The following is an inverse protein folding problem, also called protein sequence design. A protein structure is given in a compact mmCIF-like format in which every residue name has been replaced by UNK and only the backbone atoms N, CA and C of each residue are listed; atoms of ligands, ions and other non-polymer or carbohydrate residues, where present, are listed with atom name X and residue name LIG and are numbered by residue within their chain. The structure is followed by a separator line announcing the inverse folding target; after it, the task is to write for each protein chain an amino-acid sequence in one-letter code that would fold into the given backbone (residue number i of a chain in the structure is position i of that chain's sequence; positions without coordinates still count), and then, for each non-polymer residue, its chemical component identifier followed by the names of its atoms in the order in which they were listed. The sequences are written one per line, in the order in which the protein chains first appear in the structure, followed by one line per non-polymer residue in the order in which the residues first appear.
data_IF_211710589492
#
_entry.id   IF_211710589492
#
_cell.length_a   1.000
_cell.length_b   1.000
_cell.length_c   1.000
_cell.angle_alpha   90.00
_cell.angle_beta   90.00
_cell.angle_gamma   90.00
#
_symmetry.space_group_name_H-M   'P 1'
#
loop_
_entity.id
_entity.type
_entity.pdbx_description
1 polymer ?
2 non-polymer ?
3 non-polymer ?
4 water ?
#
# COMPACT_ATOMS: atom_id res chain seq x y z
N UNK A 1 12.36 13.27 -32.99
CA UNK A 1 11.10 12.77 -32.35
C UNK A 1 10.46 13.75 -31.33
N UNK A 2 9.14 13.68 -31.20
CA UNK A 2 8.38 14.51 -30.26
C UNK A 2 8.25 13.81 -28.91
N UNK A 3 7.91 14.59 -27.89
CA UNK A 3 7.48 14.06 -26.59
C UNK A 3 6.16 14.71 -26.25
N UNK A 4 5.21 13.92 -25.76
CA UNK A 4 3.92 14.46 -25.32
C UNK A 4 3.66 14.10 -23.87
N UNK A 5 2.71 14.79 -23.28
CA UNK A 5 2.20 14.43 -21.97
C UNK A 5 0.79 13.87 -22.14
N UNK A 6 0.51 12.77 -21.46
CA UNK A 6 -0.80 12.16 -21.48
C UNK A 6 -1.33 12.13 -20.07
N UNK A 7 -2.19 13.08 -19.72
CA UNK A 7 -2.82 13.12 -18.41
C UNK A 7 -4.12 12.31 -18.43
N UNK A 8 -4.21 11.33 -17.54
CA UNK A 8 -5.38 10.48 -17.48
C UNK A 8 -6.33 11.02 -16.44
N UNK A 9 -7.47 11.55 -16.87
CA UNK A 9 -8.45 12.13 -15.95
C UNK A 9 -9.86 11.63 -16.24
N UNK A 10 -9.96 10.55 -17.01
CA UNK A 10 -11.24 9.98 -17.39
C UNK A 10 -11.88 9.05 -16.36
N UNK A 11 -11.33 9.08 -15.13
CA UNK A 11 -11.75 8.15 -14.08
C UNK A 11 -13.11 8.40 -13.45
N UNK A 12 -13.64 7.34 -12.84
CA UNK A 12 -14.92 7.39 -12.10
C UNK A 12 -14.90 6.36 -10.96
N UNK A 22 -15.38 12.41 -9.28
CA UNK A 22 -13.96 12.03 -9.38
C UNK A 22 -13.07 13.00 -8.60
N UNK A 23 -11.97 12.48 -8.06
CA UNK A 23 -11.18 13.23 -7.09
C UNK A 23 -10.30 14.35 -7.68
N UNK A 24 -10.02 14.29 -8.98
CA UNK A 24 -9.10 15.26 -9.57
C UNK A 24 -9.71 16.66 -9.80
N UNK A 25 -11.03 16.78 -9.72
CA UNK A 25 -11.68 18.10 -9.79
C UNK A 25 -11.93 18.69 -8.41
N UNK A 26 -11.27 18.15 -7.39
CA UNK A 26 -11.34 18.70 -6.04
C UNK A 26 -10.23 19.70 -5.81
N UNK A 27 -10.55 20.76 -5.07
CA UNK A 27 -9.58 21.80 -4.77
C UNK A 27 -8.51 21.26 -3.82
N UNK A 28 -7.25 21.52 -4.16
CA UNK A 28 -6.16 21.18 -3.26
C UNK A 28 -5.46 22.50 -2.93
N UNK A 29 -5.60 22.93 -1.69
CA UNK A 29 -5.15 24.26 -1.31
C UNK A 29 -6.07 25.32 -1.89
N UNK A 30 -5.82 25.66 -3.15
CA UNK A 30 -6.47 26.78 -3.82
C UNK A 30 -7.00 26.43 -5.22
N UNK A 31 -6.47 25.35 -5.80
CA UNK A 31 -6.76 24.97 -7.19
C UNK A 31 -7.03 23.47 -7.35
N UNK A 32 -7.82 23.08 -8.38
CA UNK A 32 -8.09 21.67 -8.63
C UNK A 32 -6.81 20.83 -8.78
N UNK A 33 -6.90 19.58 -8.31
CA UNK A 33 -5.77 18.65 -8.35
C UNK A 33 -5.30 18.46 -9.78
N UNK A 34 -6.27 18.48 -10.72
CA UNK A 34 -5.95 18.31 -12.13
C UNK A 34 -5.10 19.47 -12.60
N UNK A 35 -5.44 20.67 -12.15
CA UNK A 35 -4.67 21.85 -12.51
C UNK A 35 -3.27 21.82 -11.91
N UNK A 36 -3.14 21.47 -10.62
CA UNK A 36 -1.83 21.21 -10.02
C UNK A 36 -0.97 20.30 -10.90
N UNK A 37 -1.58 19.19 -11.35
CA UNK A 37 -0.85 18.15 -12.08
C UNK A 37 -0.38 18.63 -13.46
N UNK A 38 -1.29 19.29 -14.20
CA UNK A 38 -0.95 19.87 -15.50
C UNK A 38 0.15 20.92 -15.35
N UNK A 39 0.12 21.69 -14.27
CA UNK A 39 1.16 22.70 -13.98
C UNK A 39 2.60 22.18 -14.14
N UNK A 40 2.89 21.00 -13.60
CA UNK A 40 4.26 20.47 -13.60
C UNK A 40 4.74 20.14 -15.01
N UNK A 41 3.81 20.12 -15.95
CA UNK A 41 4.14 19.71 -17.30
C UNK A 41 4.38 20.91 -18.19
N UNK A 42 3.84 22.05 -17.78
CA UNK A 42 3.88 23.26 -18.60
C UNK A 42 5.27 23.84 -18.70
N UNK A 43 6.07 23.69 -17.64
CA UNK A 43 7.42 24.23 -17.61
C UNK A 43 8.36 23.42 -18.47
N UNK A 44 8.16 22.11 -18.50
CA UNK A 44 9.08 21.22 -19.20
C UNK A 44 9.28 21.64 -20.65
N UNK A 45 10.50 22.11 -21.00
CA UNK A 45 10.74 22.58 -22.37
C UNK A 45 10.51 21.51 -23.44
N UNK A 46 10.90 20.26 -23.15
CA UNK A 46 10.86 19.21 -24.17
C UNK A 46 9.45 18.68 -24.51
N UNK A 47 8.47 18.99 -23.68
CA UNK A 47 7.11 18.48 -23.89
C UNK A 47 6.31 19.36 -24.86
N UNK A 48 5.96 18.76 -26.01
CA UNK A 48 5.30 19.45 -27.12
C UNK A 48 3.87 19.91 -26.81
N UNK A 49 2.98 18.95 -26.57
CA UNK A 49 1.66 19.29 -26.05
C UNK A 49 1.42 18.50 -24.77
N UNK A 50 0.45 18.95 -23.97
CA UNK A 50 -0.04 18.20 -22.83
C UNK A 50 -1.45 17.77 -23.16
N UNK A 51 -1.67 16.46 -23.23
CA UNK A 51 -2.98 15.93 -23.65
C UNK A 51 -3.66 15.26 -22.49
N UNK A 52 -4.89 15.69 -22.20
CA UNK A 52 -5.61 15.18 -21.04
C UNK A 52 -6.84 14.40 -21.49
N UNK A 53 -6.91 13.13 -21.06
CA UNK A 53 -8.08 12.28 -21.24
C UNK A 53 -9.11 12.57 -20.15
N UNK A 54 -10.21 13.19 -20.55
CA UNK A 54 -11.25 13.54 -19.60
C UNK A 54 -12.49 12.73 -19.93
N UNK A 55 -13.18 12.26 -18.88
CA UNK A 55 -14.48 11.62 -19.05
C UNK A 55 -15.36 12.53 -19.90
N UNK A 56 -15.93 11.96 -20.95
CA UNK A 56 -16.75 12.70 -21.91
C UNK A 56 -17.74 13.70 -21.35
N UNK A 57 -18.22 13.47 -20.13
CA UNK A 57 -19.15 14.39 -19.49
C UNK A 57 -18.47 15.63 -18.88
N UNK A 58 -17.19 15.47 -18.56
CA UNK A 58 -16.45 16.51 -17.84
C UNK A 58 -15.55 17.38 -18.75
N UNK A 59 -15.46 17.03 -20.03
CA UNK A 59 -14.64 17.77 -21.03
C UNK A 59 -14.80 19.29 -20.96
N UNK A 60 -16.03 19.78 -21.11
CA UNK A 60 -16.28 21.21 -21.12
C UNK A 60 -15.89 21.81 -19.78
N UNK A 61 -16.11 21.07 -18.70
CA UNK A 61 -15.78 21.54 -17.36
C UNK A 61 -14.29 21.54 -17.11
N UNK A 62 -13.56 20.74 -17.88
CA UNK A 62 -12.10 20.74 -17.83
C UNK A 62 -11.51 21.93 -18.59
N UNK A 63 -12.20 22.36 -19.64
CA UNK A 63 -11.76 23.52 -20.41
C UNK A 63 -12.03 24.84 -19.70
N UNK A 64 -13.17 24.94 -19.00
CA UNK A 64 -13.45 26.12 -18.18
C UNK A 64 -12.41 26.25 -17.08
N UNK A 65 -11.94 25.08 -16.61
CA UNK A 65 -10.94 24.98 -15.58
C UNK A 65 -9.61 25.45 -16.12
N UNK A 66 -9.30 25.04 -17.35
CA UNK A 66 -8.05 25.44 -17.97
C UNK A 66 -8.06 26.94 -18.20
N UNK A 67 -9.17 27.47 -18.73
CA UNK A 67 -9.29 28.92 -18.92
C UNK A 67 -9.15 29.69 -17.61
N UNK A 68 -9.86 29.25 -16.58
CA UNK A 68 -9.84 29.91 -15.28
C UNK A 68 -8.48 29.81 -14.59
N UNK A 69 -7.82 28.65 -14.70
CA UNK A 69 -6.60 28.43 -13.92
C UNK A 69 -5.28 28.47 -14.69
N UNK A 70 -5.31 28.19 -15.98
CA UNK A 70 -4.08 28.21 -16.78
C UNK A 70 -4.30 28.87 -18.16
N UNK A 71 -4.78 30.13 -18.16
CA UNK A 71 -5.07 30.78 -19.45
C UNK A 71 -3.82 31.01 -20.31
N UNK A 72 -2.64 31.03 -19.68
CA UNK A 72 -1.38 31.22 -20.40
C UNK A 72 -0.92 29.98 -21.18
N UNK A 73 -1.56 28.84 -20.96
CA UNK A 73 -1.10 27.59 -21.57
C UNK A 73 -2.18 26.84 -22.36
N UNK A 74 -3.33 27.48 -22.59
CA UNK A 74 -4.44 26.89 -23.33
C UNK A 74 -3.96 26.29 -24.65
N UNK A 75 -2.97 26.93 -25.27
CA UNK A 75 -2.40 26.41 -26.51
C UNK A 75 -1.55 25.16 -26.30
N UNK A 76 -0.97 25.03 -25.11
CA UNK A 76 -0.12 23.89 -24.79
C UNK A 76 -0.92 22.69 -24.35
N UNK A 77 -2.23 22.85 -24.23
CA UNK A 77 -3.08 21.80 -23.66
C UNK A 77 -4.19 21.35 -24.62
N UNK A 78 -4.33 20.03 -24.76
CA UNK A 78 -5.44 19.46 -25.51
C UNK A 78 -6.32 18.64 -24.57
N UNK A 79 -7.58 19.03 -24.47
CA UNK A 79 -8.57 18.32 -23.66
C UNK A 79 -9.40 17.39 -24.55
N UNK A 80 -9.30 16.10 -24.28
CA UNK A 80 -9.96 15.08 -25.09
C UNK A 80 -10.74 14.03 -24.30
N UNK A 81 -11.76 13.48 -24.93
CA UNK A 81 -12.60 12.45 -24.32
C UNK A 81 -11.79 11.18 -24.07
N UNK A 82 -11.68 10.78 -22.81
CA UNK A 82 -11.05 9.51 -22.48
C UNK A 82 -12.04 8.37 -22.61
N UNK A 83 -11.58 7.16 -22.31
CA UNK A 83 -12.38 5.94 -22.51
C UNK A 83 -12.81 5.26 -21.22
N UNK A 84 -13.34 4.04 -21.38
CA UNK A 84 -13.91 3.25 -20.28
C UNK A 84 -12.92 2.82 -19.19
N UNK A 85 -11.66 2.58 -19.56
CA UNK A 85 -10.59 2.19 -18.63
C UNK A 85 -9.28 2.89 -19.00
N UNK A 86 -8.35 2.99 -18.06
CA UNK A 86 -7.16 3.82 -18.28
C UNK A 86 -6.45 3.51 -19.60
N UNK A 87 -6.33 2.23 -19.94
CA UNK A 87 -5.72 1.86 -21.21
C UNK A 87 -6.43 2.51 -22.42
N UNK A 88 -7.76 2.48 -22.42
CA UNK A 88 -8.56 3.12 -23.46
C UNK A 88 -8.33 4.63 -23.50
N UNK A 89 -8.34 5.25 -22.33
CA UNK A 89 -7.98 6.66 -22.27
C UNK A 89 -6.65 6.92 -22.96
N UNK A 90 -5.65 6.06 -22.74
CA UNK A 90 -4.39 6.19 -23.44
C UNK A 90 -4.63 6.12 -24.95
N UNK A 91 -5.27 5.05 -25.42
CA UNK A 91 -5.63 4.92 -26.84
C UNK A 91 -6.17 6.25 -27.38
N UNK A 92 -7.09 6.86 -26.64
CA UNK A 92 -7.73 8.12 -27.01
C UNK A 92 -6.79 9.31 -26.98
N UNK A 93 -5.87 9.31 -26.03
CA UNK A 93 -4.87 10.35 -25.91
C UNK A 93 -3.89 10.25 -27.08
N UNK A 94 -3.50 9.02 -27.41
CA UNK A 94 -2.57 8.83 -28.52
C UNK A 94 -3.24 9.20 -29.84
N UNK A 95 -4.52 8.85 -29.98
CA UNK A 95 -5.32 9.28 -31.14
C UNK A 95 -5.36 10.80 -31.30
N UNK A 96 -5.57 11.51 -30.20
CA UNK A 96 -5.63 12.98 -30.22
C UNK A 96 -4.28 13.60 -30.57
N UNK A 97 -3.21 13.03 -30.02
CA UNK A 97 -1.85 13.35 -30.45
C UNK A 97 -1.71 13.19 -31.97
N UNK A 98 -2.24 12.10 -32.50
CA UNK A 98 -2.16 11.78 -33.95
C UNK A 98 -2.93 12.79 -34.79
N UNK A 99 -3.95 13.39 -34.19
CA UNK A 99 -4.76 14.42 -34.84
C UNK A 99 -4.02 15.77 -34.89
N UNK A 100 -3.18 16.03 -33.88
CA UNK A 100 -2.35 17.24 -33.82
C UNK A 100 -1.20 17.16 -34.82
N UNK A 101 -0.46 16.06 -34.78
CA UNK A 101 0.57 15.78 -35.75
C UNK A 101 0.56 14.29 -35.97
N UNK A 102 0.58 13.84 -37.24
CA UNK A 102 0.64 12.40 -37.53
C UNK A 102 1.82 11.75 -36.81
N UNK A 103 1.53 10.69 -36.06
CA UNK A 103 2.52 9.97 -35.27
C UNK A 103 3.62 9.35 -36.14
N UNK A 104 4.86 9.50 -35.71
CA UNK A 104 5.98 8.75 -36.29
C UNK A 104 6.32 7.61 -35.35
N UNK A 105 7.05 6.58 -35.84
CA UNK A 105 7.48 5.48 -34.99
C UNK A 105 8.18 5.93 -33.70
N UNK A 106 8.78 7.11 -33.70
CA UNK A 106 9.64 7.52 -32.58
C UNK A 106 9.05 8.47 -31.53
N UNK A 107 7.85 9.00 -31.79
CA UNK A 107 7.20 9.98 -30.91
C UNK A 107 6.77 9.34 -29.59
N UNK A 108 6.80 10.12 -28.50
CA UNK A 108 6.64 9.59 -27.14
C UNK A 108 5.47 10.17 -26.33
N UNK A 109 4.91 9.36 -25.43
CA UNK A 109 3.92 9.85 -24.50
C UNK A 109 4.35 9.52 -23.06
N UNK A 110 4.36 10.54 -22.22
CA UNK A 110 4.63 10.38 -20.81
C UNK A 110 3.25 10.43 -20.19
N UNK A 111 2.72 9.26 -19.83
CA UNK A 111 1.40 9.20 -19.20
C UNK A 111 1.51 9.31 -17.70
N UNK A 112 0.48 9.87 -17.08
CA UNK A 112 0.51 10.16 -15.65
C UNK A 112 -0.90 10.38 -15.13
N UNK A 113 -1.13 9.93 -13.90
CA UNK A 113 -2.43 10.06 -13.26
C UNK A 113 -2.66 11.53 -12.93
N UNK A 114 -3.81 12.08 -13.34
CA UNK A 114 -4.24 13.41 -12.89
C UNK A 114 -4.26 13.52 -11.36
N UNK A 115 -4.62 12.41 -10.70
CA UNK A 115 -4.65 12.38 -9.24
C UNK A 115 -3.26 12.22 -8.56
N UNK A 116 -2.18 12.31 -9.33
CA UNK A 116 -0.84 12.42 -8.72
C UNK A 116 -0.23 13.82 -8.84
N UNK A 117 -0.60 14.74 -7.93
CA UNK A 117 -0.20 16.13 -8.13
C UNK A 117 1.18 16.50 -7.57
N UNK A 118 1.98 15.50 -7.15
CA UNK A 118 3.30 15.79 -6.59
C UNK A 118 4.44 15.22 -7.40
N UNK A 119 4.16 14.86 -8.65
CA UNK A 119 5.21 14.49 -9.59
C UNK A 119 6.17 15.68 -9.75
N UNK A 120 7.46 15.39 -9.93
CA UNK A 120 8.47 16.42 -10.05
C UNK A 120 9.06 16.45 -11.45
N UNK A 121 9.39 17.64 -11.95
CA UNK A 121 10.10 17.78 -13.21
C UNK A 121 11.24 16.78 -13.32
N UNK A 122 11.83 16.47 -12.17
CA UNK A 122 12.89 15.46 -12.08
C UNK A 122 12.41 14.10 -12.58
N UNK A 123 11.27 13.63 -12.05
CA UNK A 123 10.68 12.38 -12.52
C UNK A 123 10.38 12.42 -14.02
N UNK A 124 9.58 13.41 -14.43
CA UNK A 124 9.26 13.65 -15.85
C UNK A 124 10.51 13.54 -16.75
N UNK A 125 11.60 14.15 -16.29
CA UNK A 125 12.84 14.16 -17.08
C UNK A 125 13.58 12.83 -17.12
N UNK A 126 13.49 12.04 -16.06
CA UNK A 126 14.06 10.69 -16.06
C UNK A 126 13.29 9.76 -16.99
N UNK A 127 11.96 9.80 -16.90
CA UNK A 127 11.09 9.03 -17.79
C UNK A 127 11.44 9.27 -19.28
N UNK A 128 11.37 10.53 -19.68
CA UNK A 128 11.80 10.94 -21.02
C UNK A 128 13.18 10.37 -21.32
N UNK A 129 14.08 10.51 -20.35
CA UNK A 129 15.49 10.18 -20.51
C UNK A 129 15.71 8.67 -20.64
N UNK A 130 15.06 7.89 -19.78
CA UNK A 130 15.15 6.43 -19.84
C UNK A 130 14.60 5.84 -21.15
N UNK A 131 13.39 6.26 -21.54
CA UNK A 131 12.78 5.88 -22.82
C UNK A 131 13.68 5.89 -24.09
N UNK A 132 14.79 6.61 -24.04
CA UNK A 132 15.71 6.63 -25.18
C UNK A 132 16.16 5.21 -25.58
N UNK A 133 16.69 4.46 -24.60
CA UNK A 133 17.24 3.12 -24.87
C UNK A 133 16.45 1.96 -24.21
N UNK A 134 15.17 2.20 -23.95
CA UNK A 134 14.23 1.16 -23.51
C UNK A 134 12.88 1.30 -24.21
N UNK A 135 12.09 0.24 -24.21
CA UNK A 135 10.81 0.20 -24.90
C UNK A 135 9.78 1.04 -24.18
N UNK A 136 9.84 0.99 -22.85
CA UNK A 136 8.94 1.73 -21.99
C UNK A 136 9.56 1.93 -20.60
N UNK A 137 8.94 2.79 -19.79
CA UNK A 137 9.50 3.20 -18.50
C UNK A 137 8.39 3.23 -17.44
N UNK A 138 8.62 2.54 -16.33
CA UNK A 138 7.68 2.54 -15.20
C UNK A 138 8.28 3.32 -14.05
N UNK A 139 7.45 4.14 -13.38
CA UNK A 139 7.92 4.90 -12.21
C UNK A 139 7.49 4.20 -10.93
N UNK A 140 8.48 3.71 -10.17
CA UNK A 140 8.23 2.86 -9.01
C UNK A 140 9.06 3.23 -7.77
N UNK A 141 8.61 2.77 -6.61
CA UNK A 141 9.39 2.83 -5.37
C UNK A 141 9.31 1.50 -4.61
N UNK A 142 10.40 1.16 -3.92
CA UNK A 142 10.47 -0.02 -3.05
C UNK A 142 9.25 -0.15 -2.14
N UNK A 143 8.70 -1.35 -2.06
CA UNK A 143 7.45 -1.63 -1.36
C UNK A 143 7.57 -1.47 0.15
N UNK A 144 6.53 -0.91 0.77
CA UNK A 144 6.55 -0.63 2.22
C UNK A 144 5.75 -1.69 3.00
N UNK A 145 4.51 -1.93 2.59
CA UNK A 145 3.70 -2.98 3.20
C UNK A 145 4.26 -4.35 2.85
N UNK A 146 3.99 -5.31 3.71
CA UNK A 146 4.22 -6.70 3.38
C UNK A 146 3.11 -7.15 2.40
N UNK A 147 3.53 -7.69 1.26
CA UNK A 147 2.60 -8.10 0.21
C UNK A 147 2.27 -9.60 0.27
N UNK A 148 0.97 -9.89 0.24
CA UNK A 148 0.45 -11.24 0.38
C UNK A 148 -0.35 -11.60 -0.88
N UNK A 149 -0.16 -12.82 -1.36
CA UNK A 149 -0.90 -13.27 -2.54
C UNK A 149 -1.93 -14.33 -2.19
N UNK A 150 -3.00 -14.36 -2.96
CA UNK A 150 -4.03 -15.36 -2.80
C UNK A 150 -4.80 -15.40 -4.10
N UNK A 151 -4.61 -16.48 -4.85
CA UNK A 151 -5.31 -16.68 -6.10
C UNK A 151 -6.79 -16.93 -5.84
N UNK A 152 -7.10 -17.51 -4.69
CA UNK A 152 -8.46 -17.84 -4.33
C UNK A 152 -9.13 -16.76 -3.49
N UNK A 153 -8.35 -16.12 -2.63
CA UNK A 153 -8.90 -15.11 -1.72
C UNK A 153 -9.48 -15.73 -0.46
N UNK A 154 -8.99 -16.92 -0.10
CA UNK A 154 -9.44 -17.62 1.08
C UNK A 154 -8.26 -17.89 2.00
N UNK A 155 -7.17 -18.35 1.42
CA UNK A 155 -5.91 -18.59 2.15
C UNK A 155 -4.75 -18.13 1.29
N UNK A 156 -3.56 -18.04 1.89
CA UNK A 156 -2.37 -17.58 1.17
C UNK A 156 -1.83 -18.63 0.19
N UNK A 157 -1.82 -18.28 -1.10
CA UNK A 157 -1.24 -19.15 -2.12
C UNK A 157 0.25 -18.90 -2.24
N UNK A 158 0.66 -17.65 -2.02
CA UNK A 158 2.08 -17.27 -2.06
C UNK A 158 2.37 -15.98 -1.29
N UNK A 159 3.60 -15.87 -0.80
CA UNK A 159 4.14 -14.58 -0.37
C UNK A 159 5.41 -14.33 -1.20
N UNK A 160 5.39 -13.26 -2.02
CA UNK A 160 6.57 -12.94 -2.83
C UNK A 160 7.71 -12.42 -1.98
N UNK A 161 8.93 -12.48 -2.51
CA UNK A 161 10.09 -11.98 -1.81
C UNK A 161 10.09 -10.46 -1.82
N UNK A 162 9.93 -9.89 -0.63
CA UNK A 162 9.63 -8.47 -0.48
C UNK A 162 10.79 -7.54 -0.84
N UNK A 163 11.94 -8.13 -1.16
CA UNK A 163 13.15 -7.37 -1.51
C UNK A 163 13.22 -7.07 -3.00
N UNK A 164 12.22 -7.53 -3.75
CA UNK A 164 12.17 -7.35 -5.19
C UNK A 164 10.84 -6.75 -5.60
N UNK A 165 10.03 -6.43 -4.61
CA UNK A 165 8.72 -5.82 -4.84
C UNK A 165 8.80 -4.31 -4.80
N UNK A 166 8.09 -3.70 -5.73
CA UNK A 166 8.05 -2.26 -5.87
C UNK A 166 6.62 -1.81 -5.88
N UNK A 167 6.37 -0.67 -5.24
CA UNK A 167 5.08 -0.02 -5.33
C UNK A 167 5.07 0.78 -6.62
N UNK A 168 4.13 0.46 -7.49
CA UNK A 168 4.04 1.07 -8.81
C UNK A 168 3.28 2.37 -8.78
N UNK A 169 3.88 3.41 -9.34
CA UNK A 169 3.19 4.67 -9.55
C UNK A 169 3.33 5.09 -11.02
N UNK A 170 2.94 6.32 -11.33
CA UNK A 170 3.17 6.88 -12.67
C UNK A 170 4.12 8.06 -12.46
N UNK A 171 4.79 8.55 -13.53
CA UNK A 171 4.68 8.29 -14.98
C UNK A 171 4.93 6.88 -15.47
N UNK A 172 4.22 6.55 -16.54
CA UNK A 172 4.53 5.40 -17.35
C UNK A 172 4.74 6.01 -18.73
N UNK A 173 5.92 5.75 -19.28
CA UNK A 173 6.36 6.42 -20.47
C UNK A 173 6.82 5.38 -21.48
N UNK A 174 6.43 5.58 -22.73
CA UNK A 174 6.71 4.66 -23.84
C UNK A 174 6.34 5.37 -25.14
N UNK A 175 6.80 4.80 -26.26
CA UNK A 175 6.45 5.30 -27.59
C UNK A 175 4.96 5.10 -27.89
N UNK A 176 4.44 5.89 -28.82
CA UNK A 176 3.01 5.93 -29.08
C UNK A 176 2.57 4.77 -29.94
N UNK A 177 3.26 4.57 -31.07
CA UNK A 177 2.99 3.48 -31.98
C UNK A 177 3.00 2.15 -31.23
N UNK A 178 4.01 1.98 -30.37
CA UNK A 178 4.18 0.75 -29.58
C UNK A 178 2.94 0.36 -28.80
N UNK A 179 2.34 1.34 -28.14
CA UNK A 179 1.15 1.08 -27.36
C UNK A 179 -0.01 0.71 -28.28
N UNK A 180 -0.21 1.50 -29.32
CA UNK A 180 -1.24 1.23 -30.33
C UNK A 180 -1.10 -0.13 -31.02
N UNK A 181 0.12 -0.67 -31.07
CA UNK A 181 0.35 -1.99 -31.66
C UNK A 181 0.06 -3.13 -30.68
N UNK A 182 0.63 -3.03 -29.48
CA UNK A 182 0.53 -4.09 -28.48
C UNK A 182 -0.87 -4.17 -27.90
N UNK A 183 -1.41 -3.01 -27.52
CA UNK A 183 -2.78 -2.92 -27.02
C UNK A 183 -3.78 -3.30 -28.10
N UNK A 184 -3.48 -2.91 -29.34
CA UNK A 184 -4.34 -3.21 -30.48
C UNK A 184 -4.56 -4.68 -30.68
N UNK A 185 -3.52 -5.48 -30.39
CA UNK A 185 -3.54 -6.91 -30.68
C UNK A 185 -4.15 -7.78 -29.56
N UNK A 186 -5.00 -7.19 -28.72
CA UNK A 186 -5.55 -7.89 -27.56
C UNK A 186 -7.05 -8.06 -27.65
N UNK A 187 -7.52 -9.27 -27.38
CA UNK A 187 -8.95 -9.54 -27.26
C UNK A 187 -9.50 -8.69 -26.12
N UNK A 188 -10.82 -8.53 -26.09
CA UNK A 188 -11.46 -7.76 -25.02
C UNK A 188 -11.16 -8.37 -23.66
N UNK A 189 -11.22 -9.70 -23.61
CA UNK A 189 -10.93 -10.48 -22.40
C UNK A 189 -9.53 -10.21 -21.83
N UNK A 190 -8.54 -10.05 -22.71
CA UNK A 190 -7.20 -9.72 -22.30
C UNK A 190 -7.10 -8.29 -21.77
N UNK A 191 -7.74 -7.34 -22.46
CA UNK A 191 -7.79 -5.94 -22.03
C UNK A 191 -8.39 -5.83 -20.63
N UNK A 192 -9.43 -6.62 -20.37
CA UNK A 192 -10.09 -6.64 -19.07
C UNK A 192 -9.18 -7.13 -17.95
N UNK A 193 -8.18 -7.94 -18.31
CA UNK A 193 -7.25 -8.50 -17.33
C UNK A 193 -5.95 -7.70 -17.29
N UNK A 194 -5.57 -7.15 -18.44
CA UNK A 194 -4.31 -6.42 -18.58
C UNK A 194 -4.54 -4.91 -18.47
N UNK A 195 -5.07 -4.48 -17.32
CA UNK A 195 -5.49 -3.09 -17.08
C UNK A 195 -4.33 -2.10 -16.92
N UNK A 196 -3.19 -2.57 -16.41
CA UNK A 196 -1.99 -1.75 -16.27
C UNK A 196 -1.34 -1.59 -17.63
N UNK A 197 -0.89 -0.38 -17.92
CA UNK A 197 -0.30 -0.10 -19.22
C UNK A 197 1.09 -0.71 -19.36
N UNK A 198 1.78 -0.89 -18.24
CA UNK A 198 3.14 -1.43 -18.31
C UNK A 198 3.12 -2.95 -18.40
N UNK A 199 2.10 -3.54 -17.77
CA UNK A 199 1.89 -4.98 -17.84
C UNK A 199 1.92 -5.47 -19.29
N UNK A 200 1.19 -4.77 -20.15
CA UNK A 200 1.07 -5.14 -21.56
C UNK A 200 2.44 -5.26 -22.23
N UNK A 201 3.33 -4.31 -21.95
CA UNK A 201 4.71 -4.34 -22.47
C UNK A 201 5.51 -5.52 -21.96
N UNK A 202 5.30 -5.90 -20.70
CA UNK A 202 6.05 -6.98 -20.07
C UNK A 202 5.66 -8.34 -20.64
N UNK A 203 4.36 -8.62 -20.69
CA UNK A 203 3.83 -9.89 -21.20
C UNK A 203 4.15 -10.10 -22.68
N UNK A 204 4.35 -9.00 -23.41
CA UNK A 204 4.78 -9.08 -24.81
C UNK A 204 6.30 -9.16 -24.88
N UNK A 205 6.93 -9.44 -23.75
CA UNK A 205 8.36 -9.69 -23.67
C UNK A 205 9.23 -8.49 -23.96
N UNK A 206 8.79 -7.32 -23.53
CA UNK A 206 9.49 -6.07 -23.84
C UNK A 206 10.25 -5.49 -22.66
N UNK A 207 11.37 -4.83 -22.96
CA UNK A 207 12.26 -4.22 -21.97
C UNK A 207 11.65 -2.97 -21.34
N UNK A 208 11.17 -3.10 -20.10
CA UNK A 208 10.61 -1.96 -19.34
C UNK A 208 11.47 -1.61 -18.13
N UNK A 209 12.23 -0.53 -18.25
CA UNK A 209 13.10 -0.08 -17.17
C UNK A 209 12.32 0.69 -16.11
N UNK A 210 12.95 0.86 -14.95
CA UNK A 210 12.34 1.52 -13.80
C UNK A 210 12.86 2.95 -13.62
N UNK A 211 11.94 3.87 -13.34
CA UNK A 211 12.28 5.23 -12.98
C UNK A 211 12.06 5.37 -11.49
N UNK A 212 12.99 6.03 -10.81
CA UNK A 212 12.86 6.29 -9.37
C UNK A 212 11.72 7.26 -9.09
N UNK A 213 10.71 6.81 -8.37
CA UNK A 213 9.60 7.67 -7.94
C UNK A 213 9.84 8.21 -6.54
N UNK A 214 8.88 8.96 -6.02
CA UNK A 214 9.01 9.51 -4.69
C UNK A 214 7.88 9.00 -3.81
N UNK A 215 8.19 8.60 -2.59
CA UNK A 215 7.14 8.21 -1.63
C UNK A 215 6.09 9.31 -1.52
N UNK A 216 6.45 10.51 -1.95
CA UNK A 216 5.55 11.65 -1.89
C UNK A 216 4.64 11.74 -3.12
N UNK A 217 4.94 10.95 -4.15
CA UNK A 217 4.10 10.94 -5.36
C UNK A 217 2.71 10.31 -5.11
N UNK A 218 2.10 10.73 -4.01
CA UNK A 218 0.80 10.22 -3.58
C UNK A 218 -0.19 10.19 -4.74
N UNK A 219 -1.03 9.19 -4.72
CA UNK A 219 -2.14 9.11 -5.64
C UNK A 219 -3.39 9.33 -4.80
N UNK A 220 -4.18 10.33 -5.19
CA UNK A 220 -5.28 10.78 -4.34
C UNK A 220 -6.59 10.10 -4.74
N UNK A 221 -6.90 8.99 -4.07
CA UNK A 221 -8.12 8.25 -4.36
C UNK A 221 -9.16 8.35 -3.23
N UNK A 222 -8.70 8.33 -1.98
CA UNK A 222 -9.59 8.33 -0.83
C UNK A 222 -9.61 9.67 -0.11
N UNK A 223 -10.64 9.90 0.70
CA UNK A 223 -10.71 11.07 1.57
C UNK A 223 -9.54 11.15 2.56
N UNK A 224 -8.87 10.02 2.77
CA UNK A 224 -7.65 9.93 3.57
C UNK A 224 -6.47 10.48 2.76
N UNK A 225 -6.37 10.07 1.50
CA UNK A 225 -5.37 10.62 0.59
C UNK A 225 -5.47 12.14 0.52
N UNK A 226 -6.70 12.67 0.53
CA UNK A 226 -6.93 14.12 0.52
C UNK A 226 -6.25 14.82 1.69
N UNK A 227 -6.42 14.30 2.90
CA UNK A 227 -5.80 14.84 4.11
C UNK A 227 -4.26 14.85 4.01
N UNK A 228 -3.68 13.73 3.57
CA UNK A 228 -2.23 13.63 3.42
C UNK A 228 -1.71 14.71 2.49
N UNK A 229 -2.44 14.94 1.41
CA UNK A 229 -2.11 15.96 0.43
C UNK A 229 -2.16 17.37 1.01
N UNK A 230 -3.26 17.68 1.71
CA UNK A 230 -3.42 18.98 2.37
C UNK A 230 -2.26 19.33 3.30
N UNK A 231 -1.87 18.37 4.15
CA UNK A 231 -0.73 18.55 5.05
C UNK A 231 0.61 18.68 4.31
N UNK A 232 0.65 18.27 3.05
CA UNK A 232 1.85 18.43 2.24
C UNK A 232 1.98 19.82 1.59
N UNK A 233 0.91 20.61 1.65
CA UNK A 233 0.96 21.99 1.13
C UNK A 233 0.66 23.01 2.24
N UNK A 234 1.06 22.67 3.46
CA UNK A 234 0.78 23.47 4.68
C UNK A 234 -0.72 23.72 4.88
N UNK B 1 -10.49 -24.63 25.61
CA UNK B 1 -9.12 -24.05 25.67
C UNK B 1 -9.15 -22.51 25.68
N UNK B 2 -7.95 -21.91 25.75
CA UNK B 2 -7.81 -20.48 26.04
C UNK B 2 -7.57 -19.60 24.81
N UNK B 3 -7.84 -18.31 24.97
CA UNK B 3 -7.58 -17.30 23.95
C UNK B 3 -6.87 -16.10 24.59
N UNK B 4 -5.70 -15.76 24.06
CA UNK B 4 -4.92 -14.61 24.55
C UNK B 4 -4.70 -13.57 23.45
N UNK B 5 -4.57 -12.30 23.86
CA UNK B 5 -4.19 -11.24 22.96
C UNK B 5 -2.70 -10.95 23.18
N UNK B 6 -1.93 -10.93 22.10
CA UNK B 6 -0.50 -10.66 22.19
C UNK B 6 -0.14 -9.36 21.49
N UNK B 7 0.07 -8.30 22.27
CA UNK B 7 0.29 -6.97 21.73
C UNK B 7 1.77 -6.62 21.57
N UNK B 8 2.22 -6.64 20.33
CA UNK B 8 3.60 -6.32 20.00
C UNK B 8 3.78 -4.81 20.12
N UNK B 9 4.47 -4.40 21.18
CA UNK B 9 4.45 -3.01 21.64
C UNK B 9 5.77 -2.48 22.15
N UNK B 10 6.89 -2.88 21.55
CA UNK B 10 8.19 -2.38 22.00
C UNK B 10 9.45 -2.80 21.28
N UNK B 11 10.33 -1.82 21.07
CA UNK B 11 11.62 -2.02 20.42
C UNK B 11 12.22 -0.71 19.92
N UNK B 12 13.55 -0.69 19.80
CA UNK B 12 14.26 0.44 19.18
C UNK B 12 15.19 -0.04 18.05
N UNK B 13 15.90 0.91 17.43
CA UNK B 13 16.72 0.63 16.25
C UNK B 13 16.04 1.09 14.97
N UNK B 14 14.70 1.21 15.04
CA UNK B 14 13.89 1.74 13.94
C UNK B 14 13.79 3.26 14.02
N UNK B 21 10.92 7.42 15.50
CA UNK B 21 10.69 7.18 16.93
C UNK B 21 9.28 6.59 17.16
N UNK B 22 9.16 5.25 17.11
CA UNK B 22 7.91 4.51 17.31
C UNK B 22 6.91 5.15 18.30
N UNK B 23 5.64 5.12 17.93
CA UNK B 23 4.63 6.05 18.46
C UNK B 23 3.68 5.52 19.55
N UNK B 24 3.88 4.29 20.02
CA UNK B 24 2.89 3.65 20.92
C UNK B 24 2.57 4.40 22.23
N UNK B 25 3.43 5.31 22.67
CA UNK B 25 3.19 6.01 23.92
C UNK B 25 2.77 7.47 23.73
N UNK B 26 2.47 7.85 22.49
CA UNK B 26 2.02 9.21 22.20
C UNK B 26 0.51 9.38 22.36
N UNK B 27 0.12 10.58 22.81
CA UNK B 27 -1.29 10.93 23.00
C UNK B 27 -2.05 10.93 21.67
N UNK B 28 -3.18 10.21 21.66
CA UNK B 28 -4.12 10.19 20.55
C UNK B 28 -5.46 10.61 21.15
N UNK B 29 -5.90 11.83 20.83
CA UNK B 29 -7.10 12.39 21.43
C UNK B 29 -6.81 12.82 22.87
N UNK B 30 -6.76 11.83 23.77
CA UNK B 30 -6.33 12.07 25.14
C UNK B 30 -5.48 10.92 25.70
N UNK B 31 -5.72 9.71 25.19
CA UNK B 31 -5.06 8.49 25.67
C UNK B 31 -3.88 8.12 24.77
N UNK B 32 -2.83 7.49 25.34
CA UNK B 32 -1.72 7.00 24.53
C UNK B 32 -2.23 5.96 23.53
N UNK B 33 -1.57 5.85 22.38
CA UNK B 33 -2.05 4.96 21.31
C UNK B 33 -2.21 3.53 21.81
N UNK B 34 -1.19 3.02 22.51
CA UNK B 34 -1.22 1.67 23.06
C UNK B 34 -2.48 1.42 23.86
N UNK B 35 -2.91 2.40 24.66
CA UNK B 35 -4.10 2.27 25.48
C UNK B 35 -5.33 2.05 24.61
N UNK B 36 -5.49 2.89 23.59
CA UNK B 36 -6.56 2.69 22.61
C UNK B 36 -6.57 1.24 22.13
N UNK B 37 -5.40 0.73 21.74
CA UNK B 37 -5.26 -0.63 21.23
C UNK B 37 -5.71 -1.70 22.23
N UNK B 38 -5.22 -1.64 23.47
CA UNK B 38 -5.64 -2.62 24.50
C UNK B 38 -7.17 -2.57 24.75
N UNK B 39 -7.74 -1.37 24.70
CA UNK B 39 -9.18 -1.15 24.91
C UNK B 39 -10.05 -1.95 23.94
N UNK B 40 -9.54 -2.18 22.74
CA UNK B 40 -10.29 -2.94 21.74
C UNK B 40 -10.42 -4.41 22.14
N UNK B 41 -9.35 -4.95 22.72
CA UNK B 41 -9.33 -6.35 23.14
C UNK B 41 -10.07 -6.64 24.45
N UNK B 42 -10.31 -5.63 25.28
CA UNK B 42 -11.13 -5.82 26.49
C UNK B 42 -12.62 -5.95 26.12
N UNK B 43 -12.98 -5.47 24.93
CA UNK B 43 -14.32 -5.61 24.38
C UNK B 43 -14.71 -7.08 24.23
N UNK B 44 -13.76 -7.89 23.77
CA UNK B 44 -13.96 -9.34 23.64
C UNK B 44 -14.04 -10.02 25.01
N UNK B 45 -15.25 -10.51 25.36
CA UNK B 45 -15.42 -11.18 26.64
C UNK B 45 -14.64 -12.49 26.77
N UNK B 46 -14.24 -13.09 25.64
CA UNK B 46 -13.65 -14.44 25.65
C UNK B 46 -12.13 -14.50 25.78
N UNK B 47 -11.45 -13.38 25.57
CA UNK B 47 -9.98 -13.34 25.68
C UNK B 47 -9.55 -13.34 27.14
N UNK B 48 -8.89 -14.42 27.55
CA UNK B 48 -8.40 -14.60 28.92
C UNK B 48 -7.59 -13.41 29.45
N UNK B 49 -6.32 -13.32 29.05
CA UNK B 49 -5.48 -12.20 29.45
C UNK B 49 -4.90 -11.51 28.22
N UNK B 50 -4.55 -10.23 28.38
CA UNK B 50 -3.96 -9.47 27.29
C UNK B 50 -2.51 -9.18 27.62
N UNK B 51 -1.62 -9.90 26.94
CA UNK B 51 -0.19 -9.84 27.20
C UNK B 51 0.46 -8.82 26.28
N UNK B 52 1.08 -7.79 26.87
CA UNK B 52 1.69 -6.69 26.11
C UNK B 52 3.22 -6.81 26.13
N UNK B 53 3.84 -6.72 24.95
CA UNK B 53 5.28 -6.91 24.82
C UNK B 53 6.02 -5.62 24.47
N UNK B 54 6.52 -4.95 25.51
CA UNK B 54 7.22 -3.66 25.37
C UNK B 54 8.73 -3.81 25.53
N UNK B 55 9.46 -2.76 25.15
CA UNK B 55 10.91 -2.71 25.33
C UNK B 55 11.25 -2.83 26.81
N UNK B 56 12.46 -3.33 27.09
CA UNK B 56 12.92 -3.51 28.48
C UNK B 56 12.82 -2.27 29.34
N UNK B 57 13.22 -1.13 28.80
CA UNK B 57 13.19 0.16 29.49
C UNK B 57 11.78 0.67 29.80
N UNK B 58 10.80 0.14 29.10
CA UNK B 58 9.44 0.70 29.11
C UNK B 58 8.41 -0.13 29.88
N UNK B 59 8.84 -1.28 30.38
CA UNK B 59 7.97 -2.20 31.12
C UNK B 59 7.14 -1.50 32.19
N UNK B 60 7.79 -0.72 33.05
CA UNK B 60 7.09 -0.04 34.13
C UNK B 60 6.26 1.16 33.64
N UNK B 61 6.76 1.86 32.63
CA UNK B 61 6.02 2.96 32.02
C UNK B 61 4.66 2.47 31.51
N UNK B 62 4.67 1.27 30.93
CA UNK B 62 3.45 0.59 30.48
C UNK B 62 2.56 0.17 31.67
N UNK B 63 3.18 -0.37 32.72
CA UNK B 63 2.45 -0.73 33.94
C UNK B 63 1.68 0.43 34.51
N UNK B 64 2.32 1.59 34.55
CA UNK B 64 1.70 2.80 35.06
C UNK B 64 0.56 3.27 34.16
N UNK B 65 0.78 3.20 32.85
CA UNK B 65 -0.23 3.56 31.87
C UNK B 65 -1.51 2.74 32.04
N UNK B 66 -1.35 1.47 32.43
CA UNK B 66 -2.49 0.63 32.77
C UNK B 66 -3.10 1.08 34.09
N UNK B 67 -2.27 1.33 35.10
CA UNK B 67 -2.76 1.82 36.38
C UNK B 67 -3.49 3.16 36.27
N UNK B 68 -3.08 3.99 35.30
CA UNK B 68 -3.64 5.34 35.15
C UNK B 68 -4.84 5.41 34.21
N UNK B 69 -4.81 4.65 33.13
CA UNK B 69 -5.84 4.76 32.09
C UNK B 69 -6.85 3.61 32.04
N UNK B 70 -6.43 2.43 32.50
CA UNK B 70 -7.32 1.26 32.57
C UNK B 70 -7.35 0.68 34.00
N UNK B 71 -7.96 1.41 34.94
CA UNK B 71 -7.87 1.01 36.36
C UNK B 71 -8.55 -0.32 36.66
N UNK B 72 -9.73 -0.53 36.08
CA UNK B 72 -10.51 -1.74 36.36
C UNK B 72 -9.93 -2.95 35.64
N UNK B 73 -9.60 -2.81 34.35
CA UNK B 73 -9.08 -3.94 33.56
C UNK B 73 -7.58 -4.15 33.75
N UNK B 74 -7.05 -3.82 34.92
CA UNK B 74 -5.61 -3.93 35.16
C UNK B 74 -5.13 -5.36 35.43
N UNK B 75 -5.94 -6.14 36.13
CA UNK B 75 -5.62 -7.55 36.39
C UNK B 75 -5.89 -8.44 35.17
N UNK B 76 -6.42 -7.84 34.10
CA UNK B 76 -6.64 -8.52 32.82
C UNK B 76 -5.40 -8.48 31.94
N UNK B 77 -4.51 -7.54 32.21
CA UNK B 77 -3.38 -7.24 31.33
C UNK B 77 -2.04 -7.62 31.95
N UNK B 78 -1.17 -8.24 31.16
CA UNK B 78 0.16 -8.64 31.60
C UNK B 78 1.25 -7.99 30.75
N UNK B 79 2.08 -7.17 31.39
CA UNK B 79 3.21 -6.53 30.72
C UNK B 79 4.43 -7.46 30.72
N UNK B 80 5.13 -7.53 29.59
CA UNK B 80 6.35 -8.34 29.48
C UNK B 80 7.37 -7.72 28.53
N UNK B 81 8.62 -8.19 28.63
CA UNK B 81 9.72 -7.70 27.79
C UNK B 81 9.59 -8.22 26.36
N UNK B 82 9.91 -7.37 25.37
CA UNK B 82 9.94 -7.78 23.96
C UNK B 82 11.30 -8.33 23.55
N UNK B 83 11.47 -8.57 22.25
CA UNK B 83 12.75 -9.07 21.72
C UNK B 83 13.38 -8.13 20.70
N UNK B 84 14.39 -8.61 19.98
CA UNK B 84 15.06 -7.84 18.93
C UNK B 84 14.14 -7.55 17.74
N UNK B 85 13.35 -8.55 17.35
CA UNK B 85 12.34 -8.42 16.30
C UNK B 85 11.02 -9.00 16.79
N UNK B 86 9.91 -8.67 16.11
CA UNK B 86 8.57 -9.07 16.56
C UNK B 86 8.38 -10.58 16.72
N UNK B 87 9.13 -11.37 15.95
CA UNK B 87 9.14 -12.82 16.12
C UNK B 87 9.75 -13.25 17.45
N UNK B 88 10.88 -12.63 17.80
CA UNK B 88 11.51 -12.86 19.09
C UNK B 88 10.57 -12.40 20.20
N UNK B 89 9.80 -11.37 19.91
CA UNK B 89 8.80 -10.84 20.84
C UNK B 89 7.62 -11.80 21.02
N UNK B 90 7.08 -12.31 19.91
CA UNK B 90 6.00 -13.31 19.99
C UNK B 90 6.49 -14.51 20.83
N UNK B 91 7.75 -14.90 20.62
CA UNK B 91 8.40 -15.91 21.45
C UNK B 91 8.29 -15.53 22.92
N UNK B 92 8.64 -14.27 23.24
CA UNK B 92 8.60 -13.75 24.60
C UNK B 92 7.19 -13.61 25.16
N UNK B 93 6.23 -13.28 24.30
CA UNK B 93 4.83 -13.20 24.72
C UNK B 93 4.34 -14.60 25.04
N UNK B 94 4.61 -15.54 24.14
CA UNK B 94 4.25 -16.94 24.35
C UNK B 94 4.83 -17.50 25.66
N UNK B 95 6.13 -17.32 25.85
CA UNK B 95 6.82 -17.85 27.04
C UNK B 95 6.33 -17.19 28.32
N UNK B 96 5.81 -15.96 28.20
CA UNK B 96 5.19 -15.28 29.34
C UNK B 96 3.84 -15.91 29.69
N UNK B 97 3.10 -16.30 28.67
CA UNK B 97 1.82 -16.99 28.86
C UNK B 97 2.03 -18.37 29.50
N UNK B 98 3.07 -19.08 29.06
CA UNK B 98 3.43 -20.37 29.62
C UNK B 98 3.77 -20.27 31.11
N UNK B 99 4.25 -19.10 31.53
CA UNK B 99 4.48 -18.83 32.93
C UNK B 99 3.16 -18.58 33.67
N UNK B 100 2.17 -18.06 32.95
CA UNK B 100 0.86 -17.78 33.55
C UNK B 100 0.02 -19.04 33.64
N UNK B 101 -0.02 -19.79 32.54
CA UNK B 101 -0.80 -21.00 32.44
C UNK B 101 -0.15 -21.90 31.41
N UNK B 102 0.42 -23.04 31.86
CA UNK B 102 1.04 -24.04 30.98
C UNK B 102 0.27 -24.21 29.67
N UNK B 103 0.99 -24.15 28.56
CA UNK B 103 0.38 -24.15 27.24
C UNK B 103 -0.30 -25.47 26.92
N UNK B 104 -1.55 -25.37 26.48
CA UNK B 104 -2.27 -26.51 25.94
C UNK B 104 -2.27 -26.39 24.41
N UNK B 105 -1.85 -27.46 23.69
CA UNK B 105 -1.53 -27.44 22.26
C UNK B 105 -2.44 -26.60 21.35
N UNK B 106 -3.67 -26.34 21.78
CA UNK B 106 -4.66 -25.62 20.95
C UNK B 106 -4.82 -24.15 21.33
N UNK B 107 -4.28 -23.74 22.48
CA UNK B 107 -4.34 -22.34 22.93
C UNK B 107 -3.83 -21.36 21.85
N UNK B 108 -4.74 -20.50 21.38
CA UNK B 108 -4.41 -19.52 20.34
C UNK B 108 -4.01 -18.14 20.90
N UNK B 109 -3.16 -17.45 20.14
CA UNK B 109 -2.78 -16.07 20.46
C UNK B 109 -3.16 -15.14 19.30
N UNK B 110 -3.85 -14.05 19.62
CA UNK B 110 -4.18 -13.03 18.64
C UNK B 110 -3.15 -11.91 18.72
N UNK B 111 -2.11 -12.03 17.90
CA UNK B 111 -1.04 -11.04 17.86
C UNK B 111 -1.51 -9.77 17.13
N UNK B 112 -1.05 -8.61 17.58
CA UNK B 112 -1.51 -7.35 17.00
C UNK B 112 -0.55 -6.19 17.27
N UNK B 113 -0.30 -5.37 16.24
CA UNK B 113 0.50 -4.16 16.41
C UNK B 113 -0.16 -3.18 17.38
N UNK B 114 0.59 -2.74 18.39
CA UNK B 114 0.13 -1.71 19.31
C UNK B 114 -0.17 -0.37 18.62
N UNK B 115 0.49 -0.13 17.49
CA UNK B 115 0.31 1.09 16.66
C UNK B 115 -0.81 0.97 15.64
N UNK B 116 -1.70 -0.02 15.84
CA UNK B 116 -2.90 -0.20 15.05
C UNK B 116 -4.10 -0.16 15.99
N UNK B 117 -4.49 1.05 16.43
CA UNK B 117 -5.55 1.19 17.43
C UNK B 117 -6.98 1.18 16.86
N UNK B 118 -7.10 1.19 15.54
CA UNK B 118 -8.42 1.22 14.87
C UNK B 118 -8.91 -0.16 14.46
N UNK B 119 -8.54 -1.15 15.24
CA UNK B 119 -9.02 -2.51 15.06
C UNK B 119 -10.43 -2.58 15.66
N UNK B 120 -11.36 -3.21 14.94
CA UNK B 120 -12.73 -3.39 15.43
C UNK B 120 -12.89 -4.75 16.09
N UNK B 121 -13.97 -4.92 16.84
CA UNK B 121 -14.31 -6.22 17.42
C UNK B 121 -14.57 -7.23 16.30
N UNK B 122 -15.18 -6.76 15.21
CA UNK B 122 -15.49 -7.60 14.05
C UNK B 122 -14.22 -8.31 13.56
N UNK B 123 -13.15 -7.55 13.36
CA UNK B 123 -11.85 -8.10 12.98
C UNK B 123 -11.33 -9.13 13.98
N UNK B 124 -11.41 -8.80 15.27
CA UNK B 124 -10.98 -9.68 16.36
C UNK B 124 -11.71 -11.01 16.31
N UNK B 125 -13.04 -10.93 16.22
CA UNK B 125 -13.90 -12.11 16.24
C UNK B 125 -13.71 -13.00 15.02
N UNK B 126 -13.41 -12.39 13.87
CA UNK B 126 -13.10 -13.16 12.67
C UNK B 126 -11.80 -13.95 12.83
N UNK B 127 -10.87 -13.40 13.60
CA UNK B 127 -9.60 -14.09 13.90
C UNK B 127 -9.73 -15.30 14.84
N UNK B 128 -10.49 -15.15 15.93
CA UNK B 128 -10.78 -16.29 16.81
C UNK B 128 -11.51 -17.37 16.01
N UNK B 129 -12.49 -16.95 15.21
CA UNK B 129 -13.34 -17.87 14.45
C UNK B 129 -12.56 -18.60 13.36
N UNK B 130 -11.80 -17.87 12.55
CA UNK B 130 -11.06 -18.49 11.45
C UNK B 130 -9.91 -19.36 11.94
N UNK B 131 -9.39 -19.07 13.14
CA UNK B 131 -8.33 -19.88 13.76
C UNK B 131 -8.80 -21.28 14.18
N UNK B 132 -10.11 -21.46 14.29
CA UNK B 132 -10.69 -22.76 14.67
C UNK B 132 -10.18 -23.86 13.75
N UNK B 133 -10.51 -23.76 12.47
CA UNK B 133 -10.16 -24.81 11.51
C UNK B 133 -9.17 -24.37 10.42
N UNK B 134 -8.21 -23.54 10.83
CA UNK B 134 -7.06 -23.25 10.01
C UNK B 134 -5.83 -23.22 10.92
N UNK B 135 -4.65 -23.30 10.31
CA UNK B 135 -3.39 -23.26 11.05
C UNK B 135 -3.08 -21.86 11.59
N UNK B 136 -3.39 -20.84 10.77
CA UNK B 136 -3.14 -19.45 11.12
C UNK B 136 -4.06 -18.48 10.37
N UNK B 137 -4.10 -17.24 10.84
CA UNK B 137 -4.94 -16.20 10.25
C UNK B 137 -4.15 -14.91 10.02
N UNK B 138 -4.42 -14.25 8.90
CA UNK B 138 -3.75 -13.00 8.55
C UNK B 138 -4.75 -11.93 8.11
N UNK B 139 -5.01 -10.96 8.98
CA UNK B 139 -5.87 -9.82 8.64
C UNK B 139 -5.27 -9.07 7.45
N UNK B 140 -6.10 -8.79 6.45
CA UNK B 140 -5.61 -8.40 5.14
C UNK B 140 -6.63 -7.53 4.41
N UNK B 141 -6.16 -6.69 3.48
CA UNK B 141 -7.01 -5.93 2.58
C UNK B 141 -6.46 -5.99 1.17
N UNK B 142 -7.33 -5.81 0.17
CA UNK B 142 -6.89 -5.83 -1.22
C UNK B 142 -5.89 -4.73 -1.44
N UNK B 143 -4.79 -5.08 -2.09
CA UNK B 143 -3.77 -4.10 -2.49
C UNK B 143 -4.45 -3.00 -3.27
N UNK B 144 -4.14 -1.75 -2.94
CA UNK B 144 -4.61 -0.61 -3.72
C UNK B 144 -3.57 -0.20 -4.76
N UNK B 145 -2.31 -0.54 -4.50
CA UNK B 145 -1.21 -0.20 -5.40
C UNK B 145 -0.91 -1.37 -6.32
N UNK B 146 -0.61 -1.05 -7.58
CA UNK B 146 -0.03 -2.02 -8.51
C UNK B 146 1.32 -2.41 -7.93
N UNK B 147 1.53 -3.71 -7.72
CA UNK B 147 2.82 -4.20 -7.25
C UNK B 147 3.64 -4.67 -8.44
N UNK B 148 4.88 -4.20 -8.50
CA UNK B 148 5.78 -4.47 -9.61
C UNK B 148 6.98 -5.26 -9.13
N UNK B 149 7.24 -6.39 -9.75
CA UNK B 149 8.39 -7.20 -9.40
C UNK B 149 9.54 -6.97 -10.38
N UNK B 150 10.75 -6.85 -9.83
CA UNK B 150 11.96 -6.77 -10.62
C UNK B 150 13.08 -7.45 -9.86
N UNK B 151 13.54 -8.58 -10.40
CA UNK B 151 14.60 -9.37 -9.76
C UNK B 151 15.98 -8.78 -9.97
N UNK B 152 16.21 -8.20 -11.16
CA UNK B 152 17.50 -7.57 -11.46
C UNK B 152 17.64 -6.18 -10.85
N UNK B 153 16.57 -5.39 -10.88
CA UNK B 153 16.55 -4.06 -10.28
C UNK B 153 16.64 -2.89 -11.24
N UNK B 154 16.63 -3.17 -12.55
CA UNK B 154 16.66 -2.10 -13.56
C UNK B 154 15.54 -2.23 -14.58
N UNK B 155 15.15 -3.45 -14.90
CA UNK B 155 13.95 -3.68 -15.70
C UNK B 155 13.07 -4.77 -15.08
N UNK B 156 11.76 -4.61 -15.23
CA UNK B 156 10.73 -5.47 -14.63
C UNK B 156 10.83 -6.94 -15.04
N UNK B 157 10.63 -7.84 -14.08
CA UNK B 157 10.48 -9.28 -14.37
C UNK B 157 9.07 -9.81 -14.15
N UNK B 158 8.15 -8.95 -13.71
CA UNK B 158 6.78 -9.38 -13.39
C UNK B 158 5.86 -8.28 -12.83
N UNK B 159 4.64 -8.21 -13.35
CA UNK B 159 3.56 -7.45 -12.70
C UNK B 159 2.43 -8.42 -12.36
N UNK B 160 2.40 -8.91 -11.11
CA UNK B 160 1.39 -9.90 -10.74
C UNK B 160 0.01 -9.34 -10.97
N UNK B 161 -0.98 -10.21 -11.05
CA UNK B 161 -2.38 -9.79 -11.06
C UNK B 161 -2.69 -9.11 -9.74
N UNK B 162 -3.21 -7.89 -9.81
CA UNK B 162 -3.49 -7.12 -8.60
C UNK B 162 -4.70 -7.66 -7.86
N UNK B 163 -5.63 -8.26 -8.59
CA UNK B 163 -6.85 -8.81 -8.02
C UNK B 163 -6.55 -9.88 -6.99
N UNK B 164 -5.36 -10.48 -7.08
CA UNK B 164 -4.95 -11.60 -6.23
C UNK B 164 -3.99 -11.19 -5.11
N UNK B 165 -3.73 -9.90 -5.00
CA UNK B 165 -2.70 -9.39 -4.09
C UNK B 165 -3.29 -8.65 -2.91
N UNK B 166 -2.62 -8.77 -1.77
CA UNK B 166 -3.12 -8.23 -0.50
C UNK B 166 -2.09 -7.51 0.36
N UNK B 167 -2.52 -6.46 1.03
CA UNK B 167 -1.68 -5.78 2.00
C UNK B 167 -1.79 -6.46 3.34
N UNK B 168 -0.64 -6.78 3.91
CA UNK B 168 -0.58 -7.39 5.23
C UNK B 168 -0.93 -6.39 6.30
N UNK B 169 -1.70 -6.83 7.28
CA UNK B 169 -2.04 -6.04 8.46
C UNK B 169 -1.79 -6.90 9.68
N UNK B 170 -2.39 -6.50 10.81
CA UNK B 170 -2.60 -7.37 11.96
C UNK B 170 -4.04 -7.11 12.37
N UNK B 171 -4.69 -8.04 13.10
CA UNK B 171 -4.23 -9.30 13.72
C UNK B 171 -3.60 -10.36 12.81
N UNK B 172 -2.63 -11.06 13.40
CA UNK B 172 -2.14 -12.34 12.91
C UNK B 172 -2.35 -13.33 14.05
N UNK B 173 -3.08 -14.41 13.79
CA UNK B 173 -3.49 -15.32 14.86
C UNK B 173 -3.04 -16.76 14.63
N UNK B 174 -2.70 -17.45 15.73
CA UNK B 174 -2.25 -18.83 15.70
C UNK B 174 -2.18 -19.48 17.09
N UNK B 175 -1.97 -20.79 17.10
CA UNK B 175 -1.76 -21.55 18.32
C UNK B 175 -0.35 -21.32 18.83
N UNK B 176 -0.22 -21.16 20.14
CA UNK B 176 1.06 -20.81 20.77
C UNK B 176 2.14 -21.85 20.55
N UNK B 177 1.80 -23.12 20.77
CA UNK B 177 2.73 -24.23 20.54
C UNK B 177 3.13 -24.30 19.07
N UNK B 178 2.16 -24.07 18.18
CA UNK B 178 2.39 -24.14 16.74
C UNK B 178 3.49 -23.21 16.25
N UNK B 179 3.47 -21.97 16.76
CA UNK B 179 4.47 -20.96 16.40
C UNK B 179 5.85 -21.32 16.97
N UNK B 180 5.89 -21.72 18.25
CA UNK B 180 7.15 -22.06 18.92
C UNK B 180 7.85 -23.20 18.21
N UNK B 181 7.08 -24.19 17.79
CA UNK B 181 7.60 -25.40 17.14
C UNK B 181 8.17 -25.12 15.74
N UNK B 182 7.79 -23.99 15.15
CA UNK B 182 8.32 -23.59 13.85
C UNK B 182 9.50 -22.61 13.99
N UNK B 183 9.36 -21.66 14.90
CA UNK B 183 10.43 -20.72 15.24
C UNK B 183 11.66 -21.46 15.76
N UNK B 184 11.44 -22.62 16.36
CA UNK B 184 12.50 -23.48 16.87
C UNK B 184 13.36 -24.05 15.74
N UNK B 185 12.73 -24.79 14.84
CA UNK B 185 13.43 -25.46 13.73
C UNK B 185 14.18 -24.50 12.79
N UNK B 186 13.98 -23.20 12.99
CA UNK B 186 14.66 -22.18 12.22
C UNK B 186 15.97 -21.81 12.90
N UNK B 187 17.02 -21.63 12.10
CA UNK B 187 18.33 -21.23 12.62
C UNK B 187 18.42 -19.70 12.80
N UNK B 188 19.47 -19.27 13.51
CA UNK B 188 19.71 -17.85 13.79
C UNK B 188 19.86 -16.99 12.54
N UNK B 189 20.46 -17.57 11.50
CA UNK B 189 20.60 -16.92 10.20
C UNK B 189 19.32 -17.07 9.36
N UNK B 190 18.55 -18.11 9.68
CA UNK B 190 17.30 -18.39 9.00
C UNK B 190 16.19 -17.45 9.46
N UNK B 191 16.19 -17.14 10.76
CA UNK B 191 15.20 -16.24 11.37
C UNK B 191 15.27 -14.82 10.81
N UNK B 192 16.46 -14.43 10.34
CA UNK B 192 16.70 -13.10 9.78
C UNK B 192 15.94 -12.83 8.47
N UNK B 193 15.93 -13.83 7.59
CA UNK B 193 15.43 -13.68 6.21
C UNK B 193 13.90 -13.57 6.13
N UNK B 194 13.19 -14.04 7.16
CA UNK B 194 11.73 -13.96 7.20
C UNK B 194 11.20 -13.47 8.55
N UNK B 195 11.16 -12.15 8.70
CA UNK B 195 10.80 -11.54 9.99
C UNK B 195 9.30 -11.45 10.30
N UNK B 196 8.44 -11.70 9.30
CA UNK B 196 6.98 -11.74 9.52
C UNK B 196 6.55 -13.14 9.96
N UNK B 197 5.56 -13.19 10.85
CA UNK B 197 5.13 -14.44 11.49
C UNK B 197 4.38 -15.39 10.56
N UNK B 198 3.50 -14.84 9.73
CA UNK B 198 2.75 -15.63 8.75
C UNK B 198 3.63 -16.21 7.64
N UNK B 199 4.75 -15.52 7.38
CA UNK B 199 5.71 -15.97 6.38
C UNK B 199 6.37 -17.30 6.78
N UNK B 200 6.41 -17.56 8.09
CA UNK B 200 6.97 -18.81 8.62
C UNK B 200 6.03 -19.99 8.35
N UNK B 201 4.74 -19.80 8.65
CA UNK B 201 3.71 -20.81 8.42
C UNK B 201 3.61 -21.23 6.96
N UNK B 202 3.54 -20.25 6.06
CA UNK B 202 3.40 -20.49 4.63
C UNK B 202 4.59 -21.26 4.07
N UNK B 203 5.80 -20.76 4.31
CA UNK B 203 6.99 -21.36 3.69
C UNK B 203 7.36 -22.71 4.34
N UNK B 204 6.76 -23.00 5.49
CA UNK B 204 6.77 -24.35 6.03
C UNK B 204 5.44 -25.04 5.74
N UNK B 205 4.88 -24.73 4.57
CA UNK B 205 3.65 -25.35 4.06
C UNK B 205 2.54 -25.53 5.08
N UNK B 206 1.93 -24.43 5.51
CA UNK B 206 0.75 -24.52 6.34
C UNK B 206 -0.44 -23.72 5.80
N UNK B 207 -1.63 -24.15 6.19
CA UNK B 207 -2.90 -23.59 5.71
C UNK B 207 -3.29 -22.37 6.53
N UNK B 208 -2.83 -21.21 6.08
CA UNK B 208 -3.11 -19.92 6.72
C UNK B 208 -4.09 -19.07 5.90
N UNK B 209 -5.26 -18.83 6.48
CA UNK B 209 -6.38 -18.19 5.80
C UNK B 209 -6.36 -16.68 6.00
N UNK B 210 -7.07 -15.98 5.12
CA UNK B 210 -7.18 -14.53 5.16
C UNK B 210 -8.37 -14.08 6.02
N UNK B 211 -8.21 -12.95 6.70
CA UNK B 211 -9.31 -12.30 7.41
C UNK B 211 -9.55 -10.92 6.79
N UNK B 212 -10.81 -10.62 6.51
CA UNK B 212 -11.18 -9.34 5.94
C UNK B 212 -10.76 -8.23 6.89
N UNK B 213 -9.83 -7.39 6.44
CA UNK B 213 -9.31 -6.30 7.26
C UNK B 213 -10.07 -5.02 7.02
N UNK B 214 -9.44 -3.89 7.34
CA UNK B 214 -10.07 -2.59 7.19
C UNK B 214 -9.08 -1.55 6.68
N UNK B 215 -9.51 -0.77 5.69
CA UNK B 215 -8.66 0.30 5.16
C UNK B 215 -8.39 1.39 6.19
N UNK B 216 -9.27 1.49 7.18
CA UNK B 216 -9.12 2.41 8.31
C UNK B 216 -8.18 1.85 9.39
N UNK B 217 -7.83 0.56 9.29
CA UNK B 217 -6.92 -0.09 10.26
C UNK B 217 -5.47 0.36 10.09
N UNK B 218 -5.25 1.66 10.36
CA UNK B 218 -3.99 2.36 10.11
C UNK B 218 -2.86 1.89 11.00
N UNK B 219 -1.65 1.85 10.44
CA UNK B 219 -0.46 1.56 11.22
C UNK B 219 0.32 2.87 11.47
N UNK B 220 0.24 3.37 12.70
CA UNK B 220 0.87 4.65 13.06
C UNK B 220 2.41 4.52 13.15
N UNK B 221 3.09 4.96 12.10
CA UNK B 221 4.54 4.87 12.00
C UNK B 221 5.20 6.25 11.80
N UNK B 222 4.64 7.04 10.88
CA UNK B 222 5.20 8.34 10.54
C UNK B 222 4.44 9.46 11.28
N UNK B 223 4.91 10.69 11.09
CA UNK B 223 4.25 11.85 11.66
C UNK B 223 2.90 12.10 10.99
N UNK B 224 2.86 12.11 9.65
CA UNK B 224 1.60 12.30 8.94
C UNK B 224 0.59 11.23 9.35
N UNK B 225 1.07 10.03 9.63
CA UNK B 225 0.23 8.94 10.14
C UNK B 225 -0.44 9.30 11.46
N UNK B 226 0.29 9.99 12.33
CA UNK B 226 -0.28 10.48 13.58
C UNK B 226 -1.31 11.57 13.29
N UNK B 227 -1.01 12.43 12.31
CA UNK B 227 -1.93 13.48 11.87
C UNK B 227 -3.23 12.90 11.30
N UNK B 228 -3.13 11.88 10.46
CA UNK B 228 -4.32 11.20 9.97
C UNK B 228 -5.10 10.61 11.13
N UNK B 229 -4.39 9.95 12.05
CA UNK B 229 -5.00 9.28 13.19
C UNK B 229 -5.80 10.22 14.08
N UNK B 230 -5.21 11.38 14.40
CA UNK B 230 -5.86 12.39 15.24
C UNK B 230 -7.18 12.90 14.63
N UNK B 231 -7.22 13.02 13.30
CA UNK B 231 -8.43 13.42 12.59
C UNK B 231 -9.50 12.32 12.58
N UNK B 232 -9.06 11.06 12.72
CA UNK B 232 -9.98 9.93 12.68
C UNK B 232 -10.77 9.73 13.98
N UNK B 233 -10.24 10.26 15.09
CA UNK B 233 -10.88 10.13 16.40
C UNK B 233 -11.19 11.50 16.99
#
# INVERSE_FOLDING_TARGET
HMIYAGILAGGTGTRMGISNLPKQFLELGDRPILIHTIEKFVLEPSIEKIVVGVHGDWVSHAEDLVDKYLPLYKERIIITKGGADRNTSIKNIIEAIDAYRPLTPEDIVVTHDSVRPFITLRMIQDNIQLAQNHDAVDTVVEAVDTIVESTNGQFITDIPNRAHLYQGQTPQTFRCKDFMDLYGSLSDEEKEILTDACKIFVIKGKDVALAKGEYSNLKITTVTDLKIAKSMIEKD
HMIYAGILAGGTGTRMGISNLPKQFLELGDRPILIHTIEKFVLEPSIEKIVVGVHGDWVSHAEDLVDKYLPLYKERIIITKGGADRNTSIKNIIEAIDAYRPLTPEDIVVTHDSVRPFITLRMIQDNIQLAQNHDAVDTVVEAVDTIVESTNGQFITDIPNRAHLYQGQTPQTFRCKDFMDLYGSLSDEEKEILTDACKIFVIKGKDVALAKGEYSNLKITTVTDLKIAKSMIEKD
#
